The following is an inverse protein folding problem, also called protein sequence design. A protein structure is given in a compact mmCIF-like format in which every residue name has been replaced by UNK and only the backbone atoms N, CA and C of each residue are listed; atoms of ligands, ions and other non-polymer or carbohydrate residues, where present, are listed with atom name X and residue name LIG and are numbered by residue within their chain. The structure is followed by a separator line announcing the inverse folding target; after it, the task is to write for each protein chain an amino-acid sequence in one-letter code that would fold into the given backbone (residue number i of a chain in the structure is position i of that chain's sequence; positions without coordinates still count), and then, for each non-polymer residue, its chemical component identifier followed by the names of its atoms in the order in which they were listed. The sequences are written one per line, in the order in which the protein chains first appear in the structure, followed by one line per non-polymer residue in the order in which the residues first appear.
data_IF_012512517148
#
_entry.id   IF_012512517148
#
_cell.length_a   1.000
_cell.length_b   1.000
_cell.length_c   1.000
_cell.angle_alpha   90.00
_cell.angle_beta   90.00
_cell.angle_gamma   90.00
#
_symmetry.space_group_name_H-M   'P 1'
#
loop_
_entity.id
_entity.type
_entity.pdbx_description
1 polymer ?
#
# COMPACT_ATOMS: atom_id res chain seq x y z
N UNK A 1 4.38 -10.25 3.65
CA UNK A 1 4.28 -9.05 4.61
C UNK A 1 3.04 -9.69 6.38
N UNK A 2 3.72 -9.26 7.08
CA UNK A 2 2.72 -10.47 7.93
C UNK A 2 1.99 -9.25 9.06
N UNK A 3 0.92 -9.60 9.63
CA UNK A 3 -0.06 -8.95 10.48
C UNK A 3 -0.15 -9.61 11.45
N UNK A 4 -0.62 -8.86 12.87
CA UNK A 4 -1.10 -9.18 13.67
C UNK A 4 -2.42 -8.64 14.51
N UNK A 5 -3.70 -9.25 14.64
CA UNK A 5 -5.09 -8.70 15.00
C UNK A 5 -5.43 -9.39 16.40
N UNK A 6 -5.85 -8.53 17.08
CA UNK A 6 -5.84 -8.68 18.32
C UNK A 6 -7.35 -8.02 19.00
N UNK A 7 -8.01 -9.03 18.67
CA UNK A 7 -9.79 -8.81 18.46
C UNK A 7 -10.57 -10.23 19.46
N UNK A 8 -11.06 -9.95 20.46
CA UNK A 8 -11.73 -10.88 21.51
C UNK A 8 -12.81 -11.27 20.73
N UNK A 9 -13.59 -10.98 19.87
CA UNK A 9 -14.87 -11.60 19.74
C UNK A 9 -14.53 -12.47 18.18
N UNK A 10 -14.44 -13.96 18.74
CA UNK A 10 -14.22 -14.84 18.15
C UNK A 10 -14.69 -15.04 16.69
N UNK A 11 -15.76 -14.22 16.48
CA UNK A 11 -16.75 -14.37 14.53
C UNK A 11 -15.57 -13.20 14.22
N UNK A 12 -15.38 -11.60 14.74
CA UNK A 12 -14.87 -10.95 13.73
C UNK A 12 -13.39 -11.37 13.88
N UNK A 13 -12.90 -11.63 14.87
CA UNK A 13 -11.34 -12.14 14.65
C UNK A 13 -11.28 -12.73 13.28
N UNK A 14 -11.76 -13.93 13.44
CA UNK A 14 -11.72 -15.10 12.47
C UNK A 14 -11.75 -14.43 11.09
N UNK A 15 -13.27 -13.88 10.69
CA UNK A 15 -13.76 -13.29 9.56
C UNK A 15 -12.32 -12.16 8.95
N UNK A 16 -11.85 -11.68 9.99
CA UNK A 16 -10.66 -10.43 9.65
C UNK A 16 -9.63 -11.71 8.95
N UNK A 17 -9.37 -12.19 9.81
CA UNK A 17 -8.14 -13.05 9.60
C UNK A 17 -8.45 -13.82 7.90
N UNK A 18 -9.43 -14.28 8.30
CA UNK A 18 -9.82 -14.97 6.41
C UNK A 18 -9.78 -14.23 5.33
N UNK A 19 -10.42 -12.91 5.84
CA UNK A 19 -10.14 -11.77 4.40
C UNK A 19 -9.03 -11.30 4.52
N UNK A 20 -8.08 -11.02 5.34
CA UNK A 20 -6.76 -10.57 5.24
C UNK A 20 -5.82 -11.30 4.55
N UNK A 21 -6.41 -12.92 4.89
CA UNK A 21 -5.02 -13.91 4.38
C UNK A 21 -5.31 -14.32 2.78
N UNK A 22 -6.79 -14.32 2.30
CA UNK A 22 -7.26 -13.92 0.95
C UNK A 22 -6.72 -12.73 0.19
N UNK A 23 -6.71 -11.71 1.28
CA UNK A 23 -6.11 -10.66 0.38
C UNK A 23 -4.26 -10.56 0.21
N UNK A 24 -3.79 -11.91 0.45
CA UNK A 24 -2.19 -12.22 0.40
C UNK A 24 -1.61 -11.55 1.61
N UNK A 25 -2.44 -11.79 2.53
CA UNK A 25 -1.43 -11.33 3.94
C UNK A 25 -1.08 -12.33 4.97
N UNK A 26 0.03 -12.88 5.44
CA UNK A 26 0.40 -13.76 6.70
C UNK A 26 -0.34 -12.66 7.95
N UNK A 27 -0.80 -13.58 8.53
CA UNK A 27 -2.04 -13.19 9.69
C UNK A 27 -1.74 -14.02 10.93
N UNK A 28 -1.57 -13.32 12.02
CA UNK A 28 -1.66 -13.88 13.31
C UNK A 28 -2.81 -13.59 14.46
N UNK A 29 -3.81 -14.12 15.08
CA UNK A 29 -4.63 -13.33 15.20
C UNK A 29 -4.55 -14.39 17.03
N UNK A 30 -4.94 -13.40 17.74
CA UNK A 30 -4.90 -13.47 19.25
C UNK A 30 -6.34 -12.75 19.75
N UNK A 31 -7.28 -13.12 20.65
CA UNK A 31 -8.37 -13.06 21.32
C UNK A 31 -8.17 -12.81 22.71
N UNK A 32 -7.06 -11.81 23.40
CA UNK A 32 -6.88 -11.45 24.13
C UNK A 32 -5.90 -10.11 24.60
N UNK A 33 -5.69 -9.46 25.17
CA UNK A 33 -4.77 -8.35 25.38
C UNK A 33 -3.07 -8.42 25.44
N UNK A 34 -3.55 -9.42 26.58
CA UNK A 34 -2.34 -10.03 26.97
C UNK A 34 -1.05 -10.89 26.17
N UNK A 35 -1.70 -12.09 25.83
CA UNK A 35 -1.79 -12.42 23.97
C UNK A 35 -0.93 -11.58 23.16
N UNK A 36 -1.80 -10.59 22.83
CA UNK A 36 -1.67 -9.68 22.07
C UNK A 36 -0.31 -8.83 22.06
N UNK A 37 -0.46 -8.19 24.01
CA UNK A 37 0.70 -7.48 24.03
C UNK A 37 1.74 -8.09 24.17
N UNK A 38 2.16 -9.35 24.42
CA UNK A 38 3.02 -10.06 24.39
C UNK A 38 3.85 -10.34 22.66
N UNK A 39 2.62 -10.98 21.73
CA UNK A 39 3.16 -11.07 20.48
C UNK A 39 3.81 -9.92 19.85
N UNK A 40 3.08 -8.34 20.16
CA UNK A 40 3.14 -7.71 19.26
C UNK A 40 4.78 -6.84 20.19
N UNK A 41 5.19 -7.09 21.33
CA UNK A 41 6.51 -6.91 21.76
C UNK A 41 7.60 -7.86 21.22
N UNK A 42 7.34 -9.08 21.34
CA UNK A 42 8.25 -10.34 20.70
C UNK A 42 8.41 -10.65 19.25
N UNK A 43 7.15 -10.47 18.70
CA UNK A 43 7.73 -10.60 17.19
C UNK A 43 7.59 -9.35 15.92
N UNK A 44 8.23 -9.79 15.27
CA UNK A 44 7.64 -8.86 14.62
C UNK A 44 7.00 -8.52 13.10
N UNK A 45 6.50 -7.44 12.80
CA UNK A 45 4.79 -7.41 12.55
C UNK A 45 4.90 -6.16 11.68
N UNK A 46 3.86 -5.86 10.34
CA UNK A 46 4.13 -5.05 9.64
C UNK A 46 3.14 -3.80 10.07
N UNK A 47 2.00 -4.29 10.61
CA UNK A 47 1.46 -3.99 11.19
C UNK A 47 0.44 -4.51 12.04
N UNK A 48 -0.52 -3.73 13.13
CA UNK A 48 -1.28 -3.77 13.63
C UNK A 48 -2.83 -3.93 14.03
N UNK A 49 -3.83 -4.96 13.54
CA UNK A 49 -4.29 -4.36 13.96
C UNK A 49 -5.26 -4.77 15.42
N UNK A 50 -6.05 -4.01 16.24
CA UNK A 50 -5.94 -3.89 17.53
C UNK A 50 -7.45 -3.35 18.36
N UNK A 51 -8.22 -4.29 18.88
CA UNK A 51 -9.52 -3.74 19.40
C UNK A 51 -8.67 -2.90 20.65
N UNK A 52 -9.79 -1.90 20.81
CA UNK A 52 -9.84 -0.84 21.63
C UNK A 52 -10.29 -1.79 22.91
N UNK A 53 -11.57 -2.86 23.12
CA UNK A 53 -11.76 -3.28 24.47
C UNK A 53 -11.85 -4.61 24.91
N UNK A 54 -9.93 -5.00 24.85
CA UNK A 54 -9.64 -6.38 25.05
C UNK A 54 -9.47 -6.33 26.36
N UNK A 55 -10.04 -7.95 27.27
CA UNK A 55 -9.84 -8.81 28.48
C UNK A 55 -8.39 -8.37 28.95
N UNK A 56 -8.34 -8.21 29.72
CA UNK A 56 -7.10 -8.34 30.85
C UNK A 56 -6.18 -6.93 30.22
N UNK A 57 -5.46 -6.69 29.12
CA UNK A 57 -4.81 -5.25 28.74
C UNK A 57 -5.75 -4.90 27.54
N UNK A 58 -6.21 -3.55 27.78
CA UNK A 58 -6.70 -2.85 26.76
C UNK A 58 -5.86 -2.21 25.58
N UNK A 59 -6.27 -2.15 24.60
CA UNK A 59 -5.34 -1.54 23.49
C UNK A 59 -4.74 -0.77 23.57
N UNK A 60 -5.49 0.47 24.58
CA UNK A 60 -4.62 1.65 24.17
C UNK A 60 -3.33 1.71 25.29
N UNK A 61 -3.45 0.49 26.42
CA UNK A 61 -2.34 0.20 27.26
C UNK A 61 -1.02 -1.01 26.28
N UNK A 62 -1.49 -1.72 25.30
CA UNK A 62 -0.64 -2.48 24.58
C UNK A 62 0.12 -1.51 23.63
N UNK A 63 -0.59 -0.17 22.85
CA UNK A 63 -0.16 0.60 22.10
C UNK A 63 1.07 1.66 22.99
N UNK A 64 0.27 2.22 24.15
CA UNK A 64 1.24 2.68 24.89
C UNK A 64 2.73 2.29 25.28
N UNK A 65 2.44 1.18 25.58
CA UNK A 65 3.55 -0.05 25.80
C UNK A 65 4.30 -0.08 24.21
N UNK A 66 4.17 -0.40 23.31
CA UNK A 66 4.62 -1.07 21.65
C UNK A 66 5.41 1.18 21.64
N UNK A 67 4.88 2.11 22.08
CA UNK A 67 5.56 3.28 21.74
C UNK A 67 6.81 3.84 23.14
N UNK A 68 6.61 3.36 24.08
CA UNK A 68 7.92 3.20 24.97
C UNK A 68 8.77 1.99 24.69
N UNK A 69 8.60 1.43 24.14
CA UNK A 69 9.84 0.61 23.75
C UNK A 69 10.46 0.76 22.52
N UNK A 70 10.10 2.17 21.63
CA UNK A 70 10.35 2.04 20.26
C UNK A 70 9.90 1.84 19.42
N UNK A 71 9.04 1.14 19.69
CA UNK A 71 8.48 0.26 18.30
C UNK A 71 7.62 1.04 17.46
N UNK A 72 7.92 1.21 16.13
CA UNK A 72 7.05 2.00 14.96
C UNK A 72 6.18 1.62 14.50
N UNK A 73 5.72 0.14 14.83
CA UNK A 73 4.85 -0.46 13.76
C UNK A 73 3.64 -0.15 13.45
N UNK A 74 2.89 0.44 12.84
CA UNK A 74 1.80 0.93 12.45
C UNK A 74 0.58 -0.01 12.76
N UNK A 75 0.04 1.10 13.71
CA UNK A 75 -1.59 0.51 14.21
C UNK A 75 -2.74 0.91 13.77
N UNK A 76 -3.83 -0.08 13.67
CA UNK A 76 -5.05 0.44 13.25
C UNK A 76 -5.92 -0.39 14.59
N UNK A 77 -6.50 0.98 15.15
CA UNK A 77 -7.37 0.45 16.21
C UNK A 77 -9.37 0.21 15.57
N UNK A 78 -9.49 -1.06 16.01
CA UNK A 78 -11.01 -1.46 15.90
C UNK A 78 -11.90 -1.13 17.09
N UNK A 79 -12.83 -0.68 16.95
CA UNK A 79 -13.43 0.21 18.21
C UNK A 79 -14.94 0.44 18.06
N UNK A 80 -15.84 -0.15 18.71
CA UNK A 80 -17.43 0.43 18.96
C UNK A 80 -17.60 1.46 19.28
N UNK A 81 -16.83 1.93 20.18
CA UNK A 81 -16.99 3.32 20.61
C UNK A 81 -16.54 4.81 19.21
N UNK A 82 -17.57 5.53 19.57
CA UNK A 82 -17.60 6.09 18.22
C UNK A 82 -17.56 8.03 18.43
N UNK A 83 -17.16 8.08 20.37
CA UNK A 83 -16.81 9.19 20.79
C UNK A 83 -15.72 10.17 20.12
N UNK A 84 -15.83 11.17 20.04
CA UNK A 84 -14.48 12.08 19.51
C UNK A 84 -13.17 11.86 20.88
N UNK A 85 -13.43 11.98 22.20
CA UNK A 85 -12.96 12.01 22.84
C UNK A 85 -11.91 10.68 23.15
N UNK A 86 -12.39 9.56 22.23
CA UNK A 86 -11.63 8.12 22.34
C UNK A 86 -10.78 8.44 20.91
N UNK A 87 -11.41 8.90 20.31
CA UNK A 87 -10.37 9.46 18.35
C UNK A 87 -9.32 10.20 18.70
N UNK A 88 -9.80 11.34 19.59
CA UNK A 88 -8.59 12.18 19.61
C UNK A 88 -7.25 11.64 20.81
N UNK A 89 -7.81 10.89 22.11
CA UNK A 89 -6.73 10.14 22.75
C UNK A 89 -5.85 8.98 21.75
N UNK A 90 -6.44 8.90 21.12
CA UNK A 90 -5.82 7.89 20.54
C UNK A 90 -4.95 7.85 19.58
N UNK A 91 -4.88 8.95 18.90
CA UNK A 91 -3.86 9.70 17.97
C UNK A 91 -3.10 10.55 18.69
N UNK A 92 -3.24 10.75 20.18
CA UNK A 92 -2.52 11.62 20.97
C UNK A 92 -1.37 10.70 21.58
N UNK A 93 -1.82 9.02 21.62
CA UNK A 93 -1.06 8.06 22.11
C UNK A 93 -0.19 7.78 20.47
N UNK A 94 -0.46 7.48 19.56
CA UNK A 94 0.35 7.15 18.66
C UNK A 94 -0.23 6.13 17.23
N UNK A 95 -1.61 6.19 17.79
CA UNK A 95 -2.11 4.91 16.84
C UNK A 95 -2.29 5.83 15.14
N UNK A 96 -2.11 5.39 14.18
CA UNK A 96 -2.02 5.43 12.99
C UNK A 96 -3.03 5.88 12.69
N UNK A 97 -4.44 5.18 12.55
CA UNK A 97 -6.16 4.89 11.93
C UNK A 97 -6.79 4.52 12.92
N UNK A 98 -8.26 4.78 12.99
CA UNK A 98 -8.86 4.26 13.13
C UNK A 98 -10.54 3.90 12.43
N UNK A 99 -10.99 2.89 12.64
CA UNK A 99 -11.98 2.39 11.92
C UNK A 99 -13.05 1.49 13.51
N UNK A 100 -14.18 2.39 13.28
CA UNK A 100 -15.40 2.65 13.53
C UNK A 100 -16.26 1.07 13.68
N UNK A 101 -16.92 0.23 14.28
CA UNK A 101 -17.31 -1.10 14.18
C UNK A 101 -18.82 -0.58 13.89
N UNK A 102 -20.05 -0.92 13.46
CA UNK A 102 -19.49 -1.84 12.22
C UNK A 102 -18.68 -1.54 11.09
N UNK A 103 -17.96 -2.04 10.30
CA UNK A 103 -17.49 -1.51 8.92
C UNK A 103 -17.27 -2.48 8.08
N UNK A 104 -17.50 -2.28 6.85
CA UNK A 104 -17.00 -3.14 5.49
C UNK A 104 -15.49 -3.07 5.41
N UNK A 105 -15.49 -4.83 5.04
CA UNK A 105 -14.27 -5.20 5.03
C UNK A 105 -13.02 -4.84 4.00
N UNK A 106 -14.00 -4.05 2.94
CA UNK A 106 -13.27 -3.25 1.83
C UNK A 106 -12.31 -2.02 2.87
N UNK A 107 -13.27 -1.15 3.18
CA UNK A 107 -12.53 -0.35 4.11
C UNK A 107 -11.41 -0.59 4.73
N UNK A 108 -11.80 -1.56 5.63
CA UNK A 108 -10.71 -2.36 6.55
C UNK A 108 -9.49 -2.08 5.44
N UNK A 109 -9.77 -2.80 4.56
CA UNK A 109 -8.55 -3.77 3.70
C UNK A 109 -7.68 -2.22 3.08
N UNK A 110 -8.62 -0.97 2.75
CA UNK A 110 -7.85 -0.29 2.19
C UNK A 110 -7.11 0.75 3.20
N UNK A 111 -7.60 0.51 4.48
CA UNK A 111 -6.92 1.10 5.50
C UNK A 111 -5.45 0.46 5.70
N UNK A 112 -5.66 -0.38 5.97
CA UNK A 112 -4.22 -1.90 5.48
C UNK A 112 -3.41 -1.34 5.05
N UNK A 113 -3.96 -1.35 3.93
CA UNK A 113 -3.19 -1.17 2.22
C UNK A 113 -2.34 0.27 2.57
N UNK A 114 -3.12 1.33 3.07
CA UNK A 114 -2.93 2.20 3.06
C UNK A 114 -2.05 2.90 4.12
N UNK A 115 -2.09 2.10 5.23
CA UNK A 115 -0.73 2.28 6.61
C UNK A 115 0.41 1.52 6.18
N UNK A 116 0.69 0.41 5.49
CA UNK A 116 1.17 -0.64 5.20
C UNK A 116 2.43 0.19 4.35
N UNK A 117 1.77 0.81 3.33
CA UNK A 117 2.75 2.10 2.46
C UNK A 117 3.07 2.87 3.43
N UNK A 118 2.47 3.39 4.35
CA UNK A 118 3.44 4.21 5.20
C UNK A 118 4.75 3.67 6.38
N UNK A 119 4.41 2.18 6.85
CA UNK A 119 5.40 1.66 7.41
C UNK A 119 6.39 1.01 6.76
N UNK A 120 6.87 1.59 5.86
CA UNK A 120 7.79 1.28 4.40
C UNK A 120 8.71 2.56 5.09
N UNK A 121 9.61 2.44 5.62
CA UNK A 121 10.73 3.90 6.08
C UNK A 121 9.86 5.28 5.31
N UNK A 122 10.45 6.19 6.02
CA UNK A 122 9.94 7.83 5.81
C UNK A 122 10.33 8.39 4.94
N UNK A 123 11.38 7.98 4.15
CA UNK A 123 12.69 9.00 4.01
C UNK A 123 13.06 8.40 2.11
N UNK A 124 12.64 7.59 1.53
CA UNK A 124 13.35 6.51 0.69
C UNK A 124 11.89 6.14 -0.47
N UNK A 125 10.83 6.21 -0.20
CA UNK A 125 9.96 6.06 -1.14
C UNK A 125 9.05 6.45 -1.75
N UNK A 126 8.80 7.91 -1.16
CA UNK A 126 7.90 8.93 -1.65
C UNK A 126 8.89 9.25 -3.06
N UNK A 127 9.98 9.30 -3.51
CA UNK A 127 10.69 9.38 -5.15
C UNK A 127 11.01 8.26 -5.18
N UNK A 128 9.77 7.81 -6.10
CA UNK A 128 11.11 6.60 -6.87
C UNK A 128 11.73 6.76 -8.26
N UNK A 129 12.94 6.16 -8.62
CA UNK A 129 13.51 6.46 -9.48
C UNK A 129 13.84 5.51 -10.35
N UNK A 130 13.97 5.51 -11.61
CA UNK A 130 14.92 5.09 -12.68
C UNK A 130 15.77 5.65 -13.75
N UNK A 131 16.61 5.21 -13.36
CA UNK A 131 17.48 6.12 -14.16
C UNK A 131 17.56 7.52 -13.63
N UNK A 132 17.62 8.58 -14.80
CA UNK A 132 17.35 9.65 -14.57
C UNK A 132 16.17 9.80 -14.70
N UNK A 133 14.89 9.46 -14.41
CA UNK A 133 13.30 9.25 -13.74
C UNK A 133 13.71 9.51 -12.56
N UNK A 134 12.64 10.79 -12.33
CA UNK A 134 12.21 10.80 -10.17
C UNK A 134 10.61 11.13 -10.89
N UNK A 135 9.97 10.08 -9.83
CA UNK A 135 8.41 10.12 -9.15
C UNK A 135 8.41 10.83 -7.88
N UNK A 136 7.53 11.97 -7.77
CA UNK A 136 7.46 12.60 -6.37
C UNK A 136 6.30 11.91 -6.02
N UNK A 137 6.03 10.89 -5.31
CA UNK A 137 4.52 10.62 -4.95
C UNK A 137 3.47 11.30 -4.07
N UNK A 138 4.36 11.63 -3.15
CA UNK A 138 3.30 12.49 -2.55
C UNK A 138 3.35 14.54 -3.11
N UNK A 139 3.77 14.31 -4.18
CA UNK A 139 3.47 15.86 -4.60
C UNK A 139 3.12 15.90 -5.96
N UNK A 140 2.75 14.35 -6.36
CA UNK A 140 2.81 14.28 -7.90
C UNK A 140 3.41 14.44 -9.04
N UNK A 141 4.61 14.79 -8.84
CA UNK A 141 5.72 15.07 -9.77
C UNK A 141 6.56 14.44 -10.17
N UNK A 142 6.48 14.44 -11.79
CA UNK A 142 7.99 13.77 -12.64
C UNK A 142 8.63 14.67 -13.16
N UNK A 143 10.18 14.20 -13.13
CA UNK A 143 10.76 15.03 -13.60
C UNK A 143 12.11 13.99 -14.27
N UNK A 144 12.28 14.30 -15.57
CA UNK A 144 13.82 13.39 -16.01
C UNK A 144 14.58 14.88 -16.81
N UNK A 145 15.58 13.63 -16.28
CA UNK A 145 17.11 14.40 -16.39
C UNK A 145 17.04 16.09 -15.75
N UNK A 146 16.17 16.27 -14.71
CA UNK A 146 15.97 17.69 -14.00
C UNK A 146 14.67 18.29 -14.75
N UNK A 147 14.24 17.96 -15.64
CA UNK A 147 12.99 18.74 -16.37
C UNK A 147 11.64 18.00 -16.01
N UNK A 148 11.43 19.10 -15.35
CA UNK A 148 9.60 18.70 -15.03
C UNK A 148 8.73 18.67 -15.98
N UNK A 149 8.21 17.11 -15.58
CA UNK A 149 7.16 16.46 -17.19
C UNK A 149 5.72 16.33 -16.26
N UNK A 150 4.54 17.16 -16.96
CA UNK A 150 3.77 17.65 -16.53
C UNK A 150 2.69 16.20 -17.51
N UNK A 151 2.33 15.30 -16.68
CA UNK A 151 1.37 14.41 -16.58
C UNK A 151 -0.17 14.33 -15.83
N UNK A 152 -1.01 13.67 -17.15
CA UNK A 152 -2.29 13.88 -16.29
C UNK A 152 -2.59 12.62 -15.16
N UNK A 153 -3.60 12.68 -14.76
CA UNK A 153 -3.61 11.32 -13.44
C UNK A 153 -3.97 10.35 -13.62
N UNK A 154 -4.35 9.60 -15.00
CA UNK A 154 -4.14 8.73 -15.37
C UNK A 154 -2.86 8.15 -16.06
N UNK A 155 -2.13 8.94 -16.82
CA UNK A 155 -0.18 9.19 -17.09
C UNK A 155 0.47 8.90 -15.98
N UNK A 156 0.09 9.90 -15.16
CA UNK A 156 0.75 9.56 -13.51
C UNK A 156 0.52 7.86 -12.95
N UNK A 157 -0.93 7.77 -13.04
CA UNK A 157 -1.12 5.92 -11.97
C UNK A 157 -0.32 5.12 -13.13
N UNK A 158 -0.62 5.13 -14.36
CA UNK A 158 0.64 3.88 -15.54
C UNK A 158 2.15 4.26 -15.24
N UNK A 159 2.58 5.71 -14.94
CA UNK A 159 3.59 5.52 -14.99
C UNK A 159 4.62 5.52 -13.29
N UNK A 160 3.32 5.49 -11.95
CA UNK A 160 3.96 4.99 -10.74
C UNK A 160 3.77 3.14 -10.91
N UNK A 161 2.86 2.84 -11.55
CA UNK A 161 2.54 1.30 -11.74
C UNK A 161 3.56 0.97 -12.53
N UNK A 162 3.80 1.33 -13.52
CA UNK A 162 4.98 0.76 -14.10
C UNK A 162 6.72 0.75 -13.03
N UNK A 163 7.19 1.77 -12.76
CA UNK A 163 7.98 2.21 -11.68
C UNK A 163 8.29 1.70 -10.32
N UNK A 164 7.30 0.94 -10.07
CA UNK A 164 7.31 -0.14 -8.69
C UNK A 164 7.43 -1.84 -9.12
N UNK A 165 7.45 -1.48 -10.50
CA UNK A 165 7.90 -3.04 -10.88
C UNK A 165 8.41 -2.99 -12.05
N UNK A 166 9.56 -1.88 -11.82
CA UNK A 166 10.54 -1.98 -12.61
C UNK A 166 11.05 -3.08 -13.20
N UNK A 167 11.62 -3.13 -13.88
CA UNK A 167 11.99 -5.01 -14.54
C UNK A 167 10.98 -5.96 -14.53
N UNK A 168 9.69 -5.81 -14.30
CA UNK A 168 8.73 -6.68 -14.43
C UNK A 168 8.09 -6.59 -16.06
N UNK A 169 7.35 -7.42 -16.54
CA UNK A 169 6.89 -7.82 -18.00
C UNK A 169 5.28 -7.67 -17.30
N UNK A 170 4.50 -5.96 -17.62
CA UNK A 170 3.20 -5.73 -17.17
C UNK A 170 2.39 -6.11 -18.40
N UNK A 171 1.14 -7.47 -18.26
CA UNK A 171 0.10 -7.21 -19.32
C UNK A 171 -0.45 -6.75 -19.49
N UNK A 172 -0.86 -6.10 -20.31
CA UNK A 172 -2.00 -4.89 -20.78
C UNK A 172 -3.42 -5.04 -20.20
N UNK A 173 -3.99 -6.47 -19.65
CA UNK A 173 -4.96 -6.53 -18.71
C UNK A 173 -4.39 -5.90 -17.57
N UNK A 174 -3.74 -6.68 -16.68
CA UNK A 174 -3.17 -6.34 -15.38
C UNK A 174 -3.38 -4.30 -15.43
N UNK A 175 -2.62 -3.76 -16.44
CA UNK A 175 -2.29 -2.36 -16.65
C UNK A 175 -3.71 -2.14 -16.46
N UNK A 176 -4.61 -2.29 -17.61
CA UNK A 176 -5.78 -1.70 -17.34
C UNK A 176 -6.78 -2.33 -16.39
N UNK A 177 -6.91 -3.06 -15.09
CA UNK A 177 -7.50 -3.24 -14.35
C UNK A 177 -7.04 -2.12 -13.32
N UNK A 178 -6.13 -2.04 -13.19
CA UNK A 178 -4.85 -1.26 -11.93
C UNK A 178 -4.94 0.28 -12.24
N UNK A 179 -5.32 0.37 -13.66
CA UNK A 179 -5.13 1.78 -13.70
C UNK A 179 -6.67 2.44 -14.60
N UNK A 180 -7.22 2.20 -15.03
CA UNK A 180 -8.89 2.22 -15.76
C UNK A 180 -9.57 1.51 -14.69
N UNK A 181 -9.49 1.05 -13.98
CA UNK A 181 -11.04 0.14 -13.40
C UNK A 181 -11.84 -0.45 -14.25
N UNK A 182 -11.46 -1.02 -15.13
CA UNK A 182 -11.75 -1.69 -16.49
C UNK A 182 -11.73 -2.99 -16.42
N UNK A 183 -12.76 -3.88 -16.43
CA UNK A 183 -12.43 -5.55 -17.02
C UNK A 183 -12.45 -5.94 -18.58
N UNK A 184 -12.06 -7.14 -18.51
CA UNK A 184 -11.07 -7.75 -19.25
C UNK A 184 -12.03 -7.27 -21.22
N UNK A 185 -12.96 -7.20 -21.13
CA UNK A 185 -13.67 -7.15 -22.44
C UNK A 185 -13.56 -5.80 -23.66
N UNK A 186 -13.04 -4.87 -23.48
CA UNK A 186 -13.70 -3.45 -24.18
C UNK A 186 -12.14 -2.87 -24.53
N UNK A 187 -11.56 -3.03 -25.42
CA UNK A 187 -10.08 -2.08 -25.90
C UNK A 187 -9.07 -2.09 -25.58
N UNK A 188 -8.25 -3.31 -25.99
CA UNK A 188 -6.47 -3.11 -25.84
C UNK A 188 -6.01 -2.46 -26.22
N UNK A 189 -6.65 -1.32 -27.08
CA UNK A 189 -6.30 -0.04 -28.11
C UNK A 189 -5.90 1.25 -26.83
N UNK A 190 -6.78 0.93 -25.70
CA UNK A 190 -6.74 2.15 -24.88
C UNK A 190 -5.30 2.27 -24.24
N UNK A 191 -4.51 0.99 -23.68
CA UNK A 191 -3.86 0.54 -23.49
C UNK A 191 -2.26 1.45 -24.67
N UNK A 192 -2.47 0.58 -24.90
CA UNK A 192 -1.41 1.10 -26.55
C UNK A 192 -1.09 2.65 -26.79
N UNK A 193 -2.60 3.33 -26.51
CA UNK A 193 -2.56 4.74 -26.98
C UNK A 193 -1.75 5.67 -25.34
N UNK A 194 -2.49 4.90 -24.50
CA UNK A 194 -1.77 5.55 -23.41
C UNK A 194 -0.44 5.60 -22.99
N UNK A 195 0.54 4.42 -23.39
CA UNK A 195 1.89 3.91 -23.22
C UNK A 195 2.32 4.93 -24.39
N UNK A 196 1.90 4.95 -25.73
CA UNK A 196 2.00 6.10 -26.58
C UNK A 196 2.06 7.55 -25.86
N UNK A 197 1.14 8.13 -25.44
CA UNK A 197 1.09 9.31 -24.84
C UNK A 197 2.26 9.13 -24.05
N UNK A 198 2.36 8.44 -22.64
CA UNK A 198 3.31 8.43 -21.55
C UNK A 198 4.50 8.83 -22.33
N UNK A 199 5.18 7.64 -23.67
CA UNK A 199 6.57 7.90 -23.70
C UNK A 199 6.91 9.09 -24.41
N UNK A 200 5.99 9.51 -25.52
CA UNK A 200 6.22 10.98 -25.94
C UNK A 200 6.24 12.04 -24.64
N UNK A 201 5.71 11.78 -23.69
CA UNK A 201 6.59 12.80 -22.48
C UNK A 201 7.83 12.70 -21.90
N UNK A 202 7.89 11.31 -21.51
CA UNK A 202 8.99 10.62 -20.33
C UNK A 202 10.18 10.05 -21.42
N UNK A 203 9.80 9.89 -22.57
CA UNK A 203 11.25 8.96 -23.41
C UNK A 203 11.13 9.51 -24.73
N UNK A 204 10.42 10.37 -25.79
CA UNK A 204 10.79 10.73 -26.67
C UNK A 204 11.98 11.38 -27.08
N UNK A 205 11.93 12.23 -25.78
CA UNK A 205 13.02 13.34 -26.03
C UNK A 205 14.08 13.56 -24.81
N UNK A 206 14.31 11.69 -24.37
CA UNK A 206 15.46 11.34 -23.75
C UNK A 206 16.14 10.40 -23.97
N UNK A 207 17.12 10.25 -23.46
CA UNK A 207 17.87 8.63 -23.64
C UNK A 207 18.52 8.59 -22.22
N UNK A 208 18.47 7.04 -22.07
CA UNK A 208 18.24 5.89 -22.66
C UNK A 208 16.43 5.68 -22.63
N UNK A 209 15.72 4.96 -23.48
CA UNK A 209 14.63 4.76 -23.69
C UNK A 209 14.19 3.66 -21.92
N UNK A 210 13.35 4.38 -21.49
CA UNK A 210 12.94 3.35 -20.26
C UNK A 210 11.89 2.72 -20.36
N UNK A 211 10.31 2.94 -21.07
CA UNK A 211 9.53 2.22 -21.23
C UNK A 211 9.74 1.15 -22.52
N UNK A 212 9.45 -0.25 -22.20
CA UNK A 212 10.09 -1.00 -23.52
C UNK A 212 8.54 -1.77 -23.98
N UNK A 213 8.37 -2.17 -25.09
CA UNK A 213 7.34 -3.36 -25.75
C UNK A 213 7.71 -4.52 -25.63
N UNK A 214 7.69 -5.80 -24.84
CA UNK A 214 7.07 -7.07 -24.79
C UNK A 214 6.79 -7.67 -25.45
N UNK A 215 7.04 -8.11 -27.26
CA UNK A 215 6.30 -8.83 -27.75
C UNK A 215 4.91 -9.60 -27.20
N UNK A 216 3.87 -9.28 -27.96
CA UNK A 216 2.81 -10.45 -27.44
C UNK A 216 2.59 -10.43 -25.68
N UNK A 217 3.03 -10.41 -24.88
CA UNK A 217 3.37 -10.05 -23.50
C UNK A 217 3.17 -8.79 -22.45
N UNK A 218 3.41 -7.72 -22.67
CA UNK A 218 2.84 -6.79 -22.50
C UNK A 218 3.79 -5.33 -22.16
N UNK A 219 4.14 -4.57 -21.35
CA UNK A 219 5.04 -3.14 -21.11
C UNK A 219 5.78 -3.56 -19.85
N UNK A 220 6.88 -3.06 -20.23
CA UNK A 220 7.50 -2.82 -19.01
C UNK A 220 8.95 -1.91 -18.99
N UNK A 221 9.11 -0.91 -17.48
CA UNK A 221 10.40 -0.21 -17.84
C UNK A 221 11.38 -0.37 -16.71
N UNK A 222 12.46 -0.39 -17.66
CA UNK A 222 13.76 -0.54 -16.99
C UNK A 222 14.96 0.05 -17.56
N UNK A 223 16.20 0.47 -17.21
CA UNK A 223 17.39 1.08 -17.61
C UNK A 223 18.48 -0.06 -18.63
N UNK A 224 17.63 -1.35 -18.66
CA UNK A 224 18.60 -1.90 -19.78
C UNK A 224 17.88 -1.50 -21.34
N UNK A 225 18.45 -1.64 -22.23
CA UNK A 225 17.93 -1.36 -23.69
C UNK A 225 17.52 -3.25 -23.79
N UNK A 226 16.46 -3.46 -23.99
CA UNK A 226 15.25 -4.50 -23.81
C UNK A 226 16.26 -5.33 -24.87
N UNK A 227 17.48 -6.56 -24.35
CA UNK A 227 17.91 -7.27 -25.06
C UNK A 227 17.67 -8.60 -25.57
N UNK A 228 17.10 -8.72 -26.45
CA UNK A 228 16.80 -8.96 -27.80
C UNK A 228 17.30 -10.90 -27.37
N UNK A 229 15.80 -11.81 -27.40
CA UNK A 229 16.40 -13.16 -27.73
C UNK A 229 14.73 -13.52 -27.82
#
# INVERSE_FOLDING_TARGET
MKLLIVEDEIKTGEYLKQGLSEAGFGVDLVHNGLDGHHQAMTEHYDLIILDVMLPDVDGWRILKSLRQAGKEVPVLFLTARDSVDDRVKGLELGADDYLVKPFVFAELLARVRTLLRRGSTPTTELILRVADLELDLARRRVSRSGQRINLTAKEFALLELLVRRQGEVLPRSLIASQVWDMNFDSDTNVIDVAIRRLRAKVDDNFDPKLIHTVRGMGYMIDTSDGASS
#
